data_IF_325726625296
#
_entry.id   IF_325726625296
#
_cell.length_a   1.000
_cell.length_b   1.000
_cell.length_c   1.000
_cell.angle_alpha   90.00
_cell.angle_beta   90.00
_cell.angle_gamma   90.00
#
_symmetry.space_group_name_H-M   'P 1'
#
loop_
_entity.id
_entity.type
_entity.pdbx_description
1 polymer ?
#
# COMPACT_ATOMS: atom_id res chain seq x y z
N UNK A 1 -23.04 30.29 7.18
CA UNK A 1 -22.58 29.07 8.44
C UNK A 1 -22.77 27.43 8.00
N UNK A 2 -23.95 27.90 8.74
CA UNK A 2 -24.73 26.55 9.46
C UNK A 2 -25.07 25.55 8.49
N UNK A 3 -25.17 25.77 7.22
CA UNK A 3 -25.66 24.39 5.92
C UNK A 3 -23.93 23.89 5.80
N UNK A 4 -22.71 24.86 5.65
CA UNK A 4 -21.70 24.28 5.61
C UNK A 4 -21.22 23.49 6.51
N UNK A 5 -21.56 23.42 8.40
CA UNK A 5 -21.27 22.78 9.08
C UNK A 5 -22.40 21.48 8.57
N UNK A 6 -23.29 21.63 8.75
CA UNK A 6 -24.29 20.52 8.12
C UNK A 6 -24.01 19.63 7.09
N UNK A 7 -23.28 20.09 5.93
CA UNK A 7 -22.60 19.16 4.82
C UNK A 7 -21.39 19.00 5.77
N UNK A 8 -20.29 19.39 6.41
CA UNK A 8 -18.84 18.80 6.99
C UNK A 8 -19.38 17.38 7.72
N UNK A 9 -20.37 17.72 8.56
CA UNK A 9 -21.17 17.02 9.34
C UNK A 9 -21.90 15.27 8.49
N UNK A 10 -22.36 15.10 7.38
CA UNK A 10 -23.12 14.47 6.91
C UNK A 10 -21.69 13.54 6.10
N UNK A 11 -20.91 14.35 5.36
CA UNK A 11 -19.82 13.96 4.67
C UNK A 11 -19.24 13.10 5.83
N UNK A 12 -18.56 13.40 6.58
CA UNK A 12 -17.82 12.84 7.99
C UNK A 12 -18.73 11.82 8.38
N UNK A 13 -19.91 11.83 8.44
CA UNK A 13 -20.43 10.44 8.73
C UNK A 13 -20.45 9.76 7.43
N UNK A 14 -21.22 9.53 6.63
CA UNK A 14 -20.86 8.85 5.76
C UNK A 14 -19.80 8.59 5.27
N UNK A 15 -18.44 9.08 5.34
CA UNK A 15 -17.06 8.60 5.03
C UNK A 15 -17.05 7.33 6.72
N UNK A 16 -17.14 7.70 7.67
CA UNK A 16 -16.87 7.01 8.95
C UNK A 16 -17.93 5.34 8.42
N UNK A 17 -19.20 5.63 8.27
CA UNK A 17 -19.65 4.35 7.84
C UNK A 17 -19.24 2.94 6.95
N UNK A 18 -18.67 3.99 5.71
CA UNK A 18 -17.86 3.08 4.53
C UNK A 18 -16.59 2.97 4.85
N UNK A 19 -15.90 3.65 4.92
CA UNK A 19 -14.39 3.59 5.09
C UNK A 19 -14.16 2.79 6.61
N UNK A 20 -14.89 3.31 7.67
CA UNK A 20 -14.33 2.44 9.31
C UNK A 20 -15.38 1.78 9.68
N UNK A 21 -16.65 1.64 9.70
CA UNK A 21 -17.51 0.63 9.87
C UNK A 21 -17.67 -0.71 9.25
N UNK A 22 -17.47 0.00 7.47
CA UNK A 22 -18.31 -1.21 6.81
C UNK A 22 -18.89 -1.21 6.25
N UNK A 23 -19.90 -0.29 6.45
CA UNK A 23 -21.51 -0.27 5.92
C UNK A 23 -21.21 0.20 4.70
N UNK A 24 -22.46 0.03 3.95
CA UNK A 24 -22.55 0.10 2.47
C UNK A 24 -23.62 0.51 2.07
N UNK A 25 -24.83 0.46 2.81
CA UNK A 25 -25.83 0.83 2.56
C UNK A 25 -26.67 2.54 2.24
N UNK A 26 -25.50 3.41 2.49
CA UNK A 26 -25.89 4.66 1.72
C UNK A 26 -25.52 4.52 0.16
N UNK A 27 -24.25 3.54 -0.29
CA UNK A 27 -23.80 3.60 -1.74
C UNK A 27 -24.21 2.13 -2.32
N UNK A 28 -25.83 1.67 -1.89
CA UNK A 28 -25.48 0.20 -2.57
C UNK A 28 -25.77 0.04 -4.30
N UNK A 29 -25.82 1.05 -5.19
CA UNK A 29 -25.77 0.48 -6.41
C UNK A 29 -24.04 0.92 -6.73
N UNK A 30 -23.25 1.28 -6.16
CA UNK A 30 -22.02 2.52 -6.37
C UNK A 30 -21.51 1.23 -6.29
N UNK A 31 -20.62 0.38 -6.50
CA UNK A 31 -19.84 -0.94 -5.88
C UNK A 31 -18.28 0.04 -5.81
N UNK A 32 -18.24 1.05 -6.07
CA UNK A 32 -16.91 1.33 -5.99
C UNK A 32 -16.79 2.03 -4.34
N UNK A 33 -18.28 2.13 -3.80
CA UNK A 33 -18.18 3.01 -2.67
C UNK A 33 -18.00 1.87 -1.26
N UNK A 34 -18.31 0.46 -1.49
CA UNK A 34 -18.01 -0.82 -1.06
C UNK A 34 -16.64 -1.16 -0.11
N UNK A 35 -16.05 0.08 0.29
CA UNK A 35 -15.02 0.18 0.60
C UNK A 35 -14.46 -1.10 0.91
N UNK A 36 -14.69 -1.79 1.89
CA UNK A 36 -14.29 -3.31 2.91
C UNK A 36 -14.07 -3.96 1.71
N UNK A 37 -14.57 -3.96 0.69
CA UNK A 37 -14.73 -5.16 -0.74
C UNK A 37 -13.25 -4.72 -1.42
N UNK A 38 -13.37 -3.59 -1.93
CA UNK A 38 -12.35 -2.63 -2.71
C UNK A 38 -11.28 -2.93 -1.97
N UNK A 39 -11.00 -2.42 -0.80
CA UNK A 39 -9.60 -2.54 0.20
C UNK A 39 -8.88 -4.21 0.33
N UNK A 40 -10.16 -5.11 0.60
CA UNK A 40 -9.94 -6.40 0.47
C UNK A 40 -9.08 -6.52 -0.95
N UNK A 41 -9.59 -6.74 -2.11
CA UNK A 41 -9.13 -6.33 -3.21
C UNK A 41 -7.44 -6.02 -3.55
N UNK A 42 -7.76 -4.79 -2.95
CA UNK A 42 -6.17 -4.13 -3.51
C UNK A 42 -5.37 -5.45 -2.41
N UNK A 43 -5.81 -5.38 -0.81
CA UNK A 43 -4.91 -6.36 -0.16
C UNK A 43 -4.32 -7.72 -1.09
N UNK A 44 -5.36 -8.01 -1.19
CA UNK A 44 -5.42 -9.85 -2.26
C UNK A 44 -4.02 -9.72 -3.04
N UNK A 45 -4.57 -8.58 -4.22
CA UNK A 45 -3.70 -8.30 -5.32
C UNK A 45 -2.05 -7.69 -4.56
N UNK A 46 -1.96 -7.42 -3.58
CA UNK A 46 -0.67 -6.78 -2.71
C UNK A 46 0.09 -8.47 -2.37
N UNK A 47 -0.68 -8.96 -2.06
CA UNK A 47 -0.38 -10.56 -1.56
C UNK A 47 -0.16 -11.78 -2.69
N UNK A 48 -0.68 -11.29 -3.50
CA UNK A 48 -0.47 -12.18 -5.09
C UNK A 48 1.03 -11.64 -5.70
N UNK A 49 0.66 -10.27 -5.55
CA UNK A 49 1.92 -9.76 -6.44
C UNK A 49 3.48 -10.04 -5.23
N UNK A 50 3.23 -9.84 -3.99
CA UNK A 50 4.35 -10.73 -2.76
C UNK A 50 4.55 -12.18 -3.29
N UNK A 51 3.63 -12.96 -3.84
CA UNK A 51 3.88 -14.24 -4.02
C UNK A 51 4.35 -14.71 -5.77
N UNK A 52 4.09 -14.21 -6.62
CA UNK A 52 5.02 -13.71 -7.67
C UNK A 52 6.55 -13.77 -7.34
N UNK A 53 6.81 -12.61 -6.69
CA UNK A 53 7.38 -12.01 -6.34
C UNK A 53 8.88 -13.26 -6.22
N UNK A 54 8.23 -14.53 -5.27
CA UNK A 54 8.86 -15.24 -4.98
C UNK A 54 8.73 -16.48 -6.35
N UNK A 55 7.85 -16.27 -6.87
CA UNK A 55 7.63 -17.73 -7.78
C UNK A 55 8.66 -17.07 -9.70
N UNK A 56 8.90 -15.81 -9.55
CA UNK A 56 10.08 -15.33 -10.33
C UNK A 56 11.23 -16.44 -10.24
N UNK A 57 11.44 -16.84 -9.46
CA UNK A 57 12.56 -17.89 -9.18
C UNK A 57 12.08 -19.59 -9.22
N UNK A 58 11.04 -19.64 -9.34
CA UNK A 58 10.55 -21.56 -9.70
C UNK A 58 10.28 -21.64 -10.73
N UNK A 59 10.09 -20.58 -11.80
CA UNK A 59 9.58 -20.46 -13.12
C UNK A 59 11.04 -20.46 -14.18
N UNK A 60 12.10 -21.05 -13.57
CA UNK A 60 12.80 -21.51 -14.78
C UNK A 60 13.95 -22.52 -13.96
N UNK A 61 13.77 -23.94 -14.20
CA UNK A 61 15.11 -25.09 -14.43
C UNK A 61 16.25 -24.49 -14.26
N UNK A 62 17.40 -23.87 -13.53
CA UNK A 62 18.46 -24.47 -12.88
C UNK A 62 19.15 -23.47 -11.98
N UNK A 63 18.46 -22.73 -11.43
CA UNK A 63 19.57 -21.62 -10.82
C UNK A 63 18.85 -21.22 -9.43
N UNK A 64 17.90 -22.30 -8.69
CA UNK A 64 17.44 -22.10 -7.63
C UNK A 64 18.47 -22.44 -6.24
N UNK A 65 18.37 -21.48 -5.48
CA UNK A 65 19.48 -21.02 -4.73
C UNK A 65 21.11 -20.82 -4.71
N UNK A 66 20.96 -20.72 -6.08
CA UNK A 66 22.60 -21.13 -6.71
C UNK A 66 23.25 -19.62 -6.04
N UNK A 67 22.48 -18.18 -5.79
CA UNK A 67 23.62 -17.21 -5.54
C UNK A 67 23.47 -17.51 -4.41
N UNK A 68 22.46 -18.26 -3.15
CA UNK A 68 22.62 -18.61 -1.78
C UNK A 68 24.18 -19.17 -1.89
N UNK A 69 23.58 -20.39 -2.47
CA UNK A 69 25.12 -21.31 -2.13
C UNK A 69 26.42 -20.60 -2.52
N UNK A 70 26.79 -19.87 -3.46
CA UNK A 70 27.43 -19.04 -3.56
C UNK A 70 28.29 -18.19 -2.60
N UNK A 71 27.49 -17.44 -1.80
CA UNK A 71 27.91 -16.71 -0.92
C UNK A 71 27.92 -17.69 0.26
N UNK A 72 27.49 -18.10 1.07
CA UNK A 72 27.92 -19.87 1.44
C UNK A 72 29.46 -20.05 0.88
N UNK A 73 29.93 -20.60 -0.24
CA UNK A 73 30.88 -21.06 -0.40
C UNK A 73 32.09 -19.67 -0.23
N UNK A 74 31.75 -18.57 -0.13
CA UNK A 74 32.80 -17.28 0.01
C UNK A 74 33.03 -17.46 1.29
N UNK A 75 31.66 -17.42 2.22
CA UNK A 75 32.10 -17.04 3.44
C UNK A 75 32.49 -18.50 4.13
N UNK A 76 33.15 -19.38 3.52
CA UNK A 76 33.47 -20.75 3.74
C UNK A 76 32.32 -21.27 4.87
N UNK A 77 30.99 -21.37 4.78
CA UNK A 77 29.98 -21.59 5.66
C UNK A 77 30.01 -23.57 5.50
N UNK A 78 30.51 -23.77 4.28
CA UNK A 78 29.91 -25.06 3.64
C UNK A 78 31.23 -26.00 4.54
N UNK A 79 31.60 -25.84 5.55
CA UNK A 79 32.77 -26.46 7.00
C UNK A 79 31.63 -27.53 7.41
N UNK A 80 31.99 -28.72 7.74
CA UNK A 80 31.30 -29.80 8.65
C UNK A 80 30.59 -29.27 10.12
N UNK A 81 31.03 -27.94 10.70
CA UNK A 81 30.62 -27.43 11.91
C UNK A 81 29.33 -27.08 11.06
N UNK A 82 28.63 -27.65 10.77
CA UNK A 82 26.78 -26.93 10.72
C UNK A 82 26.63 -25.33 11.17
N UNK A 83 27.21 -24.21 11.34
CA UNK A 83 26.75 -23.07 11.14
C UNK A 83 26.87 -22.06 10.14
N UNK A 84 25.56 -21.80 9.74
CA UNK A 84 25.70 -20.55 8.98
C UNK A 84 26.56 -19.38 8.97
N UNK A 85 27.47 -18.61 8.34
CA UNK A 85 27.84 -17.62 8.95
C UNK A 85 27.22 -16.62 8.98
N UNK A 86 26.90 -16.07 9.80
CA UNK A 86 25.95 -14.64 10.07
C UNK A 86 25.77 -13.86 8.73
N UNK A 87 27.30 -13.37 8.42
CA UNK A 87 27.51 -12.48 7.44
C UNK A 87 26.65 -13.26 5.64
N UNK A 88 26.93 -14.51 5.41
CA UNK A 88 26.27 -14.98 4.73
C UNK A 88 24.93 -15.11 4.68
N UNK A 89 24.11 -15.43 5.78
CA UNK A 89 22.84 -15.30 6.03
C UNK A 89 22.28 -13.85 6.18
N UNK A 90 22.52 -12.52 6.52
CA UNK A 90 22.73 -11.32 5.96
C UNK A 90 22.26 -10.78 4.92
N UNK A 91 23.30 -11.40 4.07
CA UNK A 91 24.02 -11.19 2.94
C UNK A 91 22.69 -11.72 1.72
N UNK A 92 21.61 -12.96 2.11
CA UNK A 92 20.89 -13.86 1.83
C UNK A 92 19.40 -13.04 1.94
N UNK A 93 19.67 -12.37 3.28
CA UNK A 93 18.16 -12.25 3.72
C UNK A 93 18.13 -10.42 3.40
N UNK A 94 19.17 -9.81 3.16
CA UNK A 94 18.94 -8.36 2.45
C UNK A 94 18.66 -8.34 1.02
N UNK A 95 19.22 -9.44 0.24
CA UNK A 95 18.99 -9.97 -1.23
C UNK A 95 17.42 -9.55 -1.50
N UNK A 96 17.10 -10.80 -0.35
CA UNK A 96 15.54 -11.33 -0.59
C UNK A 96 14.23 -10.01 -0.14
N UNK A 97 15.12 -8.81 0.33
CA UNK A 97 13.94 -8.08 0.97
C UNK A 97 14.08 -6.64 -0.01
N UNK A 98 15.13 -6.62 -0.78
CA UNK A 98 15.25 -5.75 -1.79
C UNK A 98 14.58 -6.03 -2.60
N UNK A 99 14.57 -7.36 -3.05
CA UNK A 99 13.30 -8.12 -4.54
C UNK A 99 11.84 -7.65 -3.93
N UNK A 100 11.78 -7.17 -3.02
CA UNK A 100 10.08 -6.92 -2.54
C UNK A 100 10.03 -5.85 -1.58
N UNK A 101 11.52 -4.66 -1.80
CA UNK A 101 10.93 -3.53 -0.80
C UNK A 101 10.23 -2.32 -1.68
N UNK A 102 9.73 -2.35 -3.03
CA UNK A 102 9.15 -1.64 -3.71
C UNK A 102 7.64 -1.70 -3.63
N UNK A 103 7.59 -3.30 -3.37
CA UNK A 103 6.28 -3.67 -3.57
C UNK A 103 4.86 -2.52 -2.43
N UNK A 104 5.64 -2.41 -1.17
CA UNK A 104 4.88 -1.88 -0.41
C UNK A 104 4.29 -0.34 -0.63
N UNK A 105 5.20 0.16 -1.35
CA UNK A 105 5.14 1.96 -2.29
C UNK A 105 4.29 1.73 -2.86
N UNK A 106 3.86 0.88 -3.61
CA UNK A 106 2.69 0.77 -5.40
C UNK A 106 1.58 0.30 -4.18
N UNK A 107 1.70 -1.05 -3.74
CA UNK A 107 0.29 -0.98 -3.07
C UNK A 107 -0.23 0.47 -1.75
N UNK A 108 0.88 1.31 -1.08
CA UNK A 108 -0.10 2.23 -0.40
C UNK A 108 -0.07 3.10 -1.60
N UNK A 109 0.20 3.58 -2.20
CA UNK A 109 0.11 4.20 -3.52
C UNK A 109 -1.92 3.75 -4.27
N UNK A 110 -1.90 2.70 -4.76
CA UNK A 110 -3.17 2.18 -4.75
C UNK A 110 -4.04 2.55 -3.59
N UNK A 111 -4.00 2.12 -2.14
CA UNK A 111 -4.51 2.56 -1.18
C UNK A 111 -5.17 3.95 -0.90
N UNK A 112 -3.73 4.95 -1.31
CA UNK A 112 -4.26 6.40 -1.64
C UNK A 112 -5.24 7.07 -2.75
N UNK A 113 -4.89 6.52 -3.80
CA UNK A 113 -5.64 7.06 -5.12
C UNK A 113 -7.02 6.39 -4.32
N UNK A 114 -7.42 5.11 -4.18
CA UNK A 114 -8.21 4.45 -4.02
C UNK A 114 -9.40 5.38 -2.83
N UNK A 115 -8.67 5.93 -1.55
CA UNK A 115 -9.24 6.96 -0.53
C UNK A 115 -9.54 7.90 -1.04
N UNK A 116 -8.86 8.48 -1.94
CA UNK A 116 -8.80 10.43 -2.86
C UNK A 116 -9.81 9.67 -3.41
N UNK A 117 -10.36 9.18 -4.22
CA UNK A 117 -11.55 8.87 -4.96
C UNK A 117 -12.69 8.78 -4.55
N UNK A 118 -12.97 8.09 -3.14
CA UNK A 118 -14.09 7.95 -2.31
C UNK A 118 -13.77 9.39 -1.65
N UNK A 119 -13.16 9.98 -1.01
CA UNK A 119 -13.27 10.92 -0.11
C UNK A 119 -13.38 12.28 -1.31
N UNK A 120 -13.53 12.35 -2.48
CA UNK A 120 -13.75 13.11 -3.42
C UNK A 120 -15.63 12.81 -3.41
N UNK A 121 -15.39 11.90 -3.94
CA UNK A 121 -16.77 11.52 -4.30
C UNK A 121 -18.14 11.49 -3.23
N UNK A 122 -17.78 11.54 -1.88
CA UNK A 122 -18.61 11.41 -0.60
C UNK A 122 -19.00 12.90 -0.66
N UNK A 123 -17.88 13.96 -0.51
CA UNK A 123 -17.98 15.09 -0.27
C UNK A 123 -18.20 16.13 -1.48
N UNK A 124 -18.40 15.22 -2.96
CA UNK A 124 -19.29 16.27 -4.42
C UNK A 124 -20.81 15.79 -3.90
N UNK A 125 -20.98 14.58 -3.53
CA UNK A 125 -22.53 13.85 -3.42
C UNK A 125 -22.84 15.17 -2.37
N UNK A 126 -22.05 15.37 -1.26
CA UNK A 126 -22.90 16.20 0.10
C UNK A 126 -23.21 17.65 -0.55
N UNK A 127 -22.15 18.38 -1.29
CA UNK A 127 -21.84 19.61 -1.71
C UNK A 127 -22.48 19.26 -3.06
N UNK A 128 -23.48 19.22 -3.96
CA UNK A 128 -23.43 19.47 -5.40
C UNK A 128 -24.37 20.50 -5.71
N UNK A 129 -24.79 21.24 -4.71
CA UNK A 129 -25.51 22.26 -4.74
C UNK A 129 -24.42 23.76 -4.64
N UNK A 130 -23.13 23.10 -4.21
CA UNK A 130 -22.07 24.10 -4.08
C UNK A 130 -20.76 24.06 -4.79
N UNK A 131 -20.79 24.74 -6.22
CA UNK A 131 -19.76 23.98 -6.98
C UNK A 131 -18.47 25.08 -6.31
N UNK A 132 -18.55 25.96 -5.62
CA UNK A 132 -17.30 26.59 -5.35
C UNK A 132 -16.47 25.66 -3.93
N UNK A 133 -17.33 25.35 -3.46
CA UNK A 133 -16.95 23.93 -1.95
C UNK A 133 -16.57 23.10 -2.63
N UNK A 134 -16.84 22.65 -3.75
CA UNK A 134 -16.73 21.47 -4.60
C UNK A 134 -14.84 21.61 -5.08
N UNK A 135 -14.78 22.78 -5.86
CA UNK A 135 -13.90 23.52 -6.59
C UNK A 135 -12.61 23.62 -5.39
N UNK A 136 -12.72 24.03 -3.67
CA UNK A 136 -11.95 24.29 -3.17
C UNK A 136 -11.42 22.67 -2.42
N UNK A 137 -12.92 21.92 -2.14
CA UNK A 137 -12.74 20.81 -1.73
C UNK A 137 -11.50 19.36 -2.29
N UNK A 138 -12.06 19.74 -4.01
CA UNK A 138 -11.12 18.91 -4.77
C UNK A 138 -9.53 19.25 -4.40
N UNK A 139 -9.54 20.72 -4.67
CA UNK A 139 -7.87 20.96 -4.30
C UNK A 139 -7.28 20.47 -3.19
N UNK A 140 -8.31 21.01 -1.88
CA UNK A 140 -7.62 20.30 -0.76
C UNK A 140 -7.03 19.09 -0.68
N UNK A 141 -8.35 18.36 -1.00
CA UNK A 141 -7.92 16.40 -0.82
C UNK A 141 -6.80 16.22 -2.30
N UNK A 142 -6.34 16.48 -2.89
CA UNK A 142 -5.57 16.32 -4.08
C UNK A 142 -4.06 17.33 -3.08
N UNK A 143 -4.02 17.95 -2.56
CA UNK A 143 -2.47 17.86 -1.66
C UNK A 143 -2.86 17.65 -0.72
N UNK A 144 -3.33 16.90 0.16
CA UNK A 144 -3.23 15.61 1.11
C UNK A 144 -3.16 14.66 0.62
N UNK A 145 -3.61 14.39 -0.57
CA UNK A 145 -3.12 12.76 -0.86
C UNK A 145 -1.15 12.97 -1.27
N UNK A 146 -0.94 14.30 -1.59
CA UNK A 146 0.33 14.35 -1.97
C UNK A 146 1.27 13.94 -0.98
N UNK A 147 1.08 15.11 -0.15
CA UNK A 147 1.48 15.08 1.01
C UNK A 147 1.39 13.43 1.91
N UNK A 148 0.77 12.94 1.81
CA UNK A 148 0.47 11.51 2.08
C UNK A 148 1.29 11.05 1.54
N UNK A 149 1.54 10.69 0.12
CA UNK A 149 2.24 10.09 -0.63
C UNK A 149 3.77 10.55 -0.03
N UNK A 150 4.26 11.25 -0.44
CA UNK A 150 5.54 11.79 0.01
C UNK A 150 5.81 11.36 1.14
N UNK A 151 5.28 11.57 2.20
CA UNK A 151 5.40 10.63 3.47
C UNK A 151 5.50 9.28 3.81
N UNK A 152 4.81 8.42 2.94
CA UNK A 152 5.34 7.17 2.88
C UNK A 152 6.56 6.90 1.79
N UNK A 153 7.15 7.55 0.96
CA UNK A 153 8.10 8.04 0.37
C UNK A 153 9.31 7.99 0.98
N UNK A 154 9.49 8.76 2.24
CA UNK A 154 10.05 9.16 3.12
C UNK A 154 10.24 7.69 4.08
N UNK A 155 9.36 6.87 4.95
CA UNK A 155 8.88 6.25 5.63
C UNK A 155 10.04 5.25 4.81
N UNK A 156 9.75 4.88 3.79
CA UNK A 156 10.35 3.61 2.70
C UNK A 156 11.54 4.19 2.72
N UNK A 157 11.92 5.07 2.36
CA UNK A 157 13.72 5.47 2.74
C UNK A 157 14.16 5.20 3.87
N UNK A 158 13.49 5.38 5.10
CA UNK A 158 14.26 5.17 6.40
C UNK A 158 14.19 3.70 6.36
N UNK A 159 13.15 3.30 6.02
CA UNK A 159 13.39 1.28 6.11
C UNK A 159 14.51 0.97 5.36
N UNK A 160 14.70 1.47 4.29
CA UNK A 160 15.90 0.94 3.23
C UNK A 160 16.85 0.95 4.15
N UNK A 161 17.20 2.36 4.46
CA UNK A 161 18.33 3.11 4.35
C UNK A 161 18.70 2.18 6.17
N UNK A 162 17.88 1.51 7.34
CA UNK A 162 17.65 0.68 8.25
C UNK A 162 18.25 -0.52 8.27
N UNK A 163 18.05 -0.99 6.66
CA UNK A 163 17.99 -2.92 6.53
C UNK A 163 19.28 -3.04 5.45
N UNK A 164 20.28 -1.44 5.39
CA UNK A 164 21.89 -1.40 4.35
C UNK A 164 22.48 -1.21 5.72
#
# INVERSE_FOLDING_TARGET
MTGFIQIIGAAKESMQKILVNGEFEEYLDEKRMHCTARLAEILNNFSDDLQKGSQYNLSFSTNFLMDEILVLEEAKGIIPLNFLPRTAFLTILSGKVREISSKPVVFMSEVWGYSEDVVINVLMNHSENYPNLQASSKRAIHNLTLKMKEACEWGQMAVASSIL
#
